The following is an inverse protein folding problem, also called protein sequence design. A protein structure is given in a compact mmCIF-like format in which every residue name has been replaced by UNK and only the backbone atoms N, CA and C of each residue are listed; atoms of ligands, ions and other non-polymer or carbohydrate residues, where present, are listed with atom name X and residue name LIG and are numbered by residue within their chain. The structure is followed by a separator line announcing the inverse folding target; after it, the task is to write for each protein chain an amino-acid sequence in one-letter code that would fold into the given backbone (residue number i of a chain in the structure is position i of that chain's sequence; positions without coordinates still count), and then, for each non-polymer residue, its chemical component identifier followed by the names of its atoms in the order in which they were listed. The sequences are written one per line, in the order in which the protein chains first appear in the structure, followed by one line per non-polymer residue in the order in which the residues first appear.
data_IF_271355205224
#
_entry.id   IF_271355205224
#
_cell.length_a   1.000
_cell.length_b   1.000
_cell.length_c   1.000
_cell.angle_alpha   90.00
_cell.angle_beta   90.00
_cell.angle_gamma   90.00
#
_symmetry.space_group_name_H-M   'P 1'
#
loop_
_entity.id
_entity.type
_entity.pdbx_description
1 polymer ?
#
# COMPACT_ATOMS: atom_id res chain seq x y z
N UNK A 1 13.35 53.27 -8.74
CA UNK A 1 14.22 51.64 -8.76
C UNK A 1 12.67 50.76 -8.11
N UNK A 2 12.30 50.11 -9.28
CA UNK A 2 11.18 49.37 -8.46
C UNK A 2 11.89 48.22 -7.79
N UNK A 3 11.55 47.93 -5.87
CA UNK A 3 12.13 46.30 -5.92
C UNK A 3 10.91 45.64 -5.91
N UNK A 4 10.88 44.75 -6.84
CA UNK A 4 10.02 43.20 -6.86
C UNK A 4 10.32 42.62 -5.63
N UNK A 5 9.28 42.36 -4.69
CA UNK A 5 9.42 41.39 -3.44
C UNK A 5 9.59 40.12 -4.27
N UNK A 6 10.43 39.02 -4.30
CA UNK A 6 9.64 37.64 -4.71
C UNK A 6 9.15 36.90 -3.43
N UNK A 7 7.68 36.47 -3.31
CA UNK A 7 7.31 35.81 -2.40
C UNK A 7 7.50 34.42 -2.34
N UNK A 8 8.17 33.79 -1.54
CA UNK A 8 8.51 32.30 -1.46
C UNK A 8 7.02 31.63 -1.19
N UNK A 9 6.90 31.33 -2.24
CA UNK A 9 5.17 30.45 -1.82
C UNK A 9 5.59 29.24 -1.22
N UNK A 10 6.04 29.06 0.38
CA UNK A 10 6.07 28.19 0.73
C UNK A 10 4.66 26.86 0.49
N UNK A 11 4.63 25.80 -0.41
CA UNK A 11 3.92 24.73 -0.66
C UNK A 11 3.85 23.97 0.73
N UNK A 12 2.65 24.29 1.70
CA UNK A 12 2.54 23.10 2.70
C UNK A 12 2.18 21.66 1.87
N UNK A 13 2.79 21.02 1.96
CA UNK A 13 2.09 19.75 1.76
C UNK A 13 1.11 19.30 2.71
N UNK A 14 0.22 19.16 2.76
CA UNK A 14 -1.32 18.61 3.28
C UNK A 14 -1.29 17.39 3.07
N UNK A 15 -0.47 16.15 4.03
CA UNK A 15 0.04 15.31 4.47
C UNK A 15 -1.65 14.88 4.87
N UNK A 16 -2.42 13.91 4.26
CA UNK A 16 -3.71 13.79 5.16
C UNK A 16 -3.37 12.73 6.09
N UNK A 17 -3.01 12.95 7.35
CA UNK A 17 -2.71 12.21 8.61
C UNK A 17 -4.60 11.66 8.80
N UNK A 18 -5.04 10.36 7.99
CA UNK A 18 -6.03 9.60 8.43
C UNK A 18 -6.15 9.54 9.78
N UNK A 19 -6.64 9.79 10.94
CA UNK A 19 -6.66 9.09 12.34
C UNK A 19 -8.23 8.47 12.06
N UNK A 20 -7.62 7.04 11.88
CA UNK A 20 -8.41 6.03 12.14
C UNK A 20 -8.93 5.95 13.88
N UNK A 21 -9.66 6.53 14.17
CA UNK A 21 -11.19 5.92 15.27
C UNK A 21 -11.25 5.17 15.36
N UNK A 22 -11.08 4.02 15.12
CA UNK A 22 -11.58 2.89 15.24
C UNK A 22 -10.81 1.72 14.69
N UNK A 23 -10.75 -0.07 15.16
CA UNK A 23 -10.28 -0.92 14.67
C UNK A 23 -10.00 -0.81 12.88
N UNK A 24 -9.19 -0.87 11.86
CA UNK A 24 -8.93 -0.52 10.93
C UNK A 24 -9.44 -1.99 10.33
N UNK A 25 -10.34 -2.23 9.33
CA UNK A 25 -10.92 -3.00 8.44
C UNK A 25 -10.19 -2.87 7.07
N UNK A 26 -8.47 -3.84 7.37
CA UNK A 26 -7.62 -3.51 5.88
C UNK A 26 -8.02 -3.87 4.74
N UNK A 27 -9.42 -5.04 4.57
CA UNK A 27 -10.02 -6.05 3.89
C UNK A 27 -10.94 -4.75 3.31
N UNK A 28 -11.71 -4.42 3.78
CA UNK A 28 -12.70 -2.99 3.55
C UNK A 28 -11.54 -1.72 2.68
N UNK A 29 -11.04 -0.98 3.67
CA UNK A 29 -10.46 0.60 3.53
C UNK A 29 -9.27 0.10 2.35
N UNK A 30 -8.36 -1.10 2.12
CA UNK A 30 -7.66 -1.11 1.04
C UNK A 30 -7.92 -1.81 0.07
N UNK A 31 -8.76 -3.23 -0.23
CA UNK A 31 -8.94 -4.49 -0.80
C UNK A 31 -10.55 -4.50 -1.42
N UNK A 32 -11.27 -3.15 -1.46
CA UNK A 32 -12.41 -3.52 -2.05
C UNK A 32 -12.96 -4.54 -1.34
N UNK A 33 -12.86 -5.03 -0.43
CA UNK A 33 -13.90 -5.95 0.65
C UNK A 33 -13.20 -7.62 0.09
N UNK A 34 -12.18 -7.57 -0.78
CA UNK A 34 -11.89 -8.89 -1.80
C UNK A 34 -10.52 -9.52 -0.33
N UNK A 35 -10.07 -10.63 -0.63
CA UNK A 35 -10.08 -11.82 0.53
C UNK A 35 -8.20 -11.72 -0.21
N UNK A 36 -8.72 -11.38 -1.69
CA UNK A 36 -7.26 -11.40 -2.43
C UNK A 36 -7.04 -10.59 -3.60
N UNK A 37 -6.17 -10.29 -4.22
CA UNK A 37 -6.00 -9.09 -5.11
C UNK A 37 -4.36 -9.63 -5.82
N UNK A 38 -4.31 -9.22 -7.13
CA UNK A 38 -3.72 -9.49 -8.27
C UNK A 38 -3.99 -10.71 -8.95
N UNK A 39 -3.70 -11.95 -8.56
CA UNK A 39 -4.26 -13.52 -8.54
C UNK A 39 -4.86 -14.04 -7.62
N UNK A 40 -6.04 -14.68 -8.74
CA UNK A 40 -7.15 -15.22 -7.71
C UNK A 40 -7.08 -16.51 -6.74
N UNK A 41 -7.87 -16.24 -6.01
CA UNK A 41 -7.61 -18.38 -4.51
C UNK A 41 -6.18 -17.69 -4.13
N UNK A 42 -5.87 -19.22 -4.28
CA UNK A 42 -4.76 -19.46 -3.74
C UNK A 42 -3.35 -19.42 -4.88
N UNK A 43 -3.37 -19.14 -6.15
CA UNK A 43 -2.54 -18.89 -7.45
C UNK A 43 -1.56 -17.48 -6.81
N UNK A 44 -0.44 -17.51 -6.78
CA UNK A 44 0.61 -17.03 -6.63
C UNK A 44 1.07 -16.13 -7.66
N UNK A 45 1.54 -15.03 -7.66
CA UNK A 45 1.74 -13.99 -6.49
C UNK A 45 0.44 -13.17 -6.06
N UNK A 46 0.17 -12.63 -5.06
CA UNK A 46 -1.30 -12.24 -4.73
C UNK A 46 -0.40 -11.31 -3.17
N UNK A 47 -1.92 -10.45 -3.15
CA UNK A 47 -1.90 -9.89 -2.09
C UNK A 47 -3.08 -10.82 -0.91
N UNK A 48 -2.53 -10.92 0.07
CA UNK A 48 -3.91 -11.43 1.12
C UNK A 48 -4.34 -10.25 1.77
N UNK A 49 -5.81 -10.29 1.95
CA UNK A 49 -6.42 -8.85 2.45
C UNK A 49 -7.41 -10.05 3.28
N UNK A 50 -6.77 -10.00 4.90
CA UNK A 50 -7.56 -9.93 6.10
C UNK A 50 -8.44 -8.80 6.93
N UNK A 51 -9.36 -8.67 7.40
CA UNK A 51 -9.73 -8.03 8.05
C UNK A 51 -9.08 -6.92 8.99
N UNK A 52 -7.76 -7.64 9.52
CA UNK A 52 -6.62 -7.24 10.75
C UNK A 52 -5.68 -8.00 10.16
N UNK A 53 -5.55 -7.82 8.68
CA UNK A 53 -4.19 -7.81 8.33
C UNK A 53 -3.87 -7.70 7.03
N UNK A 54 -2.60 -7.94 6.28
CA UNK A 54 -2.33 -7.10 5.09
C UNK A 54 -0.86 -8.22 4.73
N UNK A 55 -1.00 -9.43 3.69
CA UNK A 55 0.55 -9.78 3.55
C UNK A 55 0.46 -10.30 2.27
N UNK A 56 1.76 -9.74 1.32
CA UNK A 56 2.40 -9.89 0.20
C UNK A 56 2.64 -11.14 0.00
N UNK A 57 2.15 -12.24 -0.94
CA UNK A 57 2.27 -13.75 -1.54
C UNK A 57 3.30 -13.31 -2.64
N UNK A 58 4.20 -13.51 -2.29
CA UNK A 58 5.47 -13.69 -3.31
C UNK A 58 5.50 -14.43 -4.57
N UNK A 59 6.11 -14.78 -5.75
CA UNK A 59 6.11 -15.72 -6.68
C UNK A 59 7.00 -17.31 -5.96
N UNK A 60 7.56 -16.79 -4.61
CA UNK A 60 8.67 -17.98 -4.34
C UNK A 60 7.67 -18.71 -3.32
N UNK A 61 6.39 -18.14 -2.99
CA UNK A 61 5.79 -18.75 -1.81
C UNK A 61 5.92 -18.18 -0.22
N UNK A 62 7.34 -17.06 -0.05
CA UNK A 62 6.99 -16.28 0.89
C UNK A 62 5.95 -15.33 1.79
N UNK A 63 5.81 -14.73 2.35
CA UNK A 63 4.78 -14.28 2.91
C UNK A 63 5.43 -12.65 3.49
N UNK A 64 5.69 -11.49 2.90
CA UNK A 64 5.81 -10.31 3.32
C UNK A 64 4.55 -9.78 4.26
N UNK A 65 4.96 -9.95 5.32
CA UNK A 65 3.55 -9.51 6.20
C UNK A 65 3.16 -7.85 6.48
N UNK A 66 2.28 -7.69 5.80
CA UNK A 66 2.57 -5.87 5.55
C UNK A 66 2.05 -5.14 6.49
N UNK A 67 1.06 -5.55 7.08
CA UNK A 67 0.21 -4.66 8.39
C UNK A 67 1.20 -5.05 9.69
N UNK A 68 2.18 -6.11 10.25
CA UNK A 68 3.05 -6.12 11.22
C UNK A 68 3.47 -4.96 11.82
N UNK A 69 3.77 -4.78 13.20
CA UNK A 69 4.97 -3.32 13.76
C UNK A 69 5.72 -3.51 12.79
N UNK A 70 6.45 -2.44 12.61
CA UNK A 70 7.82 -1.63 11.49
C UNK A 70 8.03 -0.34 11.68
N UNK A 71 8.10 -0.28 9.67
CA UNK A 71 7.93 0.66 9.05
C UNK A 71 7.69 1.00 7.89
N UNK A 72 7.49 1.75 6.54
CA UNK A 72 6.28 1.52 5.35
C UNK A 72 7.84 0.60 4.56
N UNK A 73 8.78 0.04 5.23
CA UNK A 73 10.03 -0.77 4.20
C UNK A 73 9.24 -2.28 3.83
N UNK A 74 8.72 -2.49 4.31
CA UNK A 74 7.87 -3.58 4.28
C UNK A 74 6.85 -3.59 2.98
N UNK A 75 5.95 -2.25 2.69
CA UNK A 75 5.76 -1.83 1.85
C UNK A 75 6.09 -1.55 0.63
N UNK A 76 7.47 -0.69 0.90
CA UNK A 76 8.14 -0.66 -0.42
C UNK A 76 9.03 -1.98 -1.39
N UNK A 77 9.18 -2.98 0.13
CA UNK A 77 10.06 -4.84 -0.86
C UNK A 77 8.89 -5.19 -1.40
N UNK A 78 7.57 -4.76 -1.38
CA UNK A 78 6.11 -5.34 -2.09
C UNK A 78 6.25 -4.57 -3.20
N UNK A 79 6.30 -3.20 -3.13
CA UNK A 79 6.51 -2.88 -4.21
C UNK A 79 7.70 -3.10 -5.45
N UNK A 80 8.60 -3.16 -4.76
CA UNK A 80 10.14 -3.72 -5.96
C UNK A 80 9.45 -5.01 -6.15
N UNK A 81 9.18 -5.80 -5.56
CA UNK A 81 8.84 -7.26 -5.90
C UNK A 81 7.53 -7.07 -6.89
N UNK A 82 6.92 -6.95 -7.08
CA UNK A 82 5.84 -5.97 -7.87
C UNK A 82 5.98 -5.73 -8.66
N UNK A 83 6.39 -4.93 -8.95
CA UNK A 83 7.51 -3.89 -10.24
C UNK A 83 7.81 -5.30 -11.43
N UNK A 84 9.18 -6.07 -10.31
CA UNK A 84 10.13 -6.70 -11.21
C UNK A 84 9.39 -7.77 -11.76
N UNK A 85 8.43 -8.34 -10.87
CA UNK A 85 7.24 -9.42 -11.55
C UNK A 85 5.85 -9.42 -11.94
N UNK A 86 6.28 -7.76 -13.11
CA UNK A 86 4.43 -7.41 -13.30
C UNK A 86 3.74 -8.07 -13.95
N UNK A 87 4.69 -9.33 -14.96
CA UNK A 87 4.11 -9.86 -15.73
C UNK A 87 3.30 -11.56 -14.93
N UNK A 88 4.13 -11.61 -13.63
CA UNK A 88 3.20 -12.87 -13.02
C UNK A 88 2.09 -12.59 -12.65
N UNK A 89 1.02 -11.60 -12.30
CA UNK A 89 0.05 -10.93 -12.20
C UNK A 89 -1.42 -10.73 -12.84
N UNK A 90 -2.06 -11.29 -12.86
CA UNK A 90 -3.75 -11.34 -13.80
C UNK A 90 -4.12 -10.01 -13.47
N UNK A 91 -4.52 -9.45 -12.43
CA UNK A 91 -4.22 -7.88 -12.26
C UNK A 91 -3.41 -7.18 -11.33
N UNK A 92 -2.58 -7.09 -11.74
CA UNK A 92 -1.19 -6.01 -11.42
C UNK A 92 -1.98 -5.22 -10.76
N UNK A 93 -2.97 -4.23 -11.29
CA UNK A 93 -3.63 -3.00 -10.85
C UNK A 93 -4.15 -2.58 -9.68
N UNK A 94 -4.64 -4.05 -9.53
CA UNK A 94 -5.17 -4.40 -8.19
C UNK A 94 -4.88 -4.18 -6.88
N UNK A 95 -3.48 -5.32 -6.62
CA UNK A 95 -2.18 -4.74 -6.12
C UNK A 95 -1.92 -3.60 -5.93
N UNK A 96 -0.96 -3.26 -6.83
CA UNK A 96 -0.49 -1.96 -6.90
C UNK A 96 -1.51 -0.73 -6.50
N UNK A 97 -2.82 -0.76 -6.58
CA UNK A 97 -3.35 0.08 -6.11
C UNK A 97 -3.65 -0.01 -4.70
N UNK A 98 -4.04 -0.65 -3.82
CA UNK A 98 -4.12 -1.12 -2.69
C UNK A 98 -2.79 -1.18 -1.76
N UNK A 99 -1.45 -0.84 -2.33
CA UNK A 99 -0.46 -1.08 -1.67
C UNK A 99 0.22 0.50 -1.70
N UNK A 100 -0.49 1.09 -2.97
CA UNK A 100 -0.72 2.86 -3.14
C UNK A 100 -1.49 3.60 -1.31
N UNK A 101 -2.33 2.83 -1.65
CA UNK A 101 -3.43 3.45 -0.45
C UNK A 101 -3.38 3.17 0.42
N UNK A 102 -2.75 1.75 1.10
CA UNK A 102 -2.13 1.53 2.48
C UNK A 102 -0.79 2.23 2.75
N UNK A 103 -0.07 2.65 2.06
CA UNK A 103 1.33 3.91 1.85
C UNK A 103 1.07 4.90 1.84
N UNK A 104 0.19 5.41 1.27
CA UNK A 104 -0.72 6.89 1.34
C UNK A 104 -1.14 6.79 3.11
N UNK A 105 -1.74 6.05 3.12
CA UNK A 105 -2.41 6.16 4.29
C UNK A 105 -1.64 6.38 5.54
N UNK A 106 0.17 6.19 4.98
CA UNK A 106 1.15 5.99 6.64
C UNK A 106 1.51 4.88 6.63
N UNK A 107 1.26 3.47 6.50
CA UNK A 107 1.70 2.03 6.55
C UNK A 107 0.92 1.88 7.41
N UNK A 108 -0.08 2.15 8.39
CA UNK A 108 -0.98 1.70 9.64
C UNK A 108 -0.34 0.38 10.06
N UNK A 109 -0.64 0.57 11.11
CA UNK A 109 0.16 -0.65 12.09
C UNK A 109 1.39 -1.50 11.64
N UNK A 110 2.27 -0.34 10.79
CA UNK A 110 3.95 -0.39 10.78
C UNK A 110 4.32 0.25 11.56
#
# INVERSE_FOLDING_TARGET
MKKRLIAAASLIMLIPMFSFAGKLDFKKTFCGNEEFLGNPAKKRPHLHCGSTFMAYKKPTGDHLKISEPGDCNRTNLAFDDLKANRRAFENYSAIYTALVSYHQAGCPNQ
#
